data_IF_622907989904
#
_entry.id   IF_622907989904
#
_cell.length_a   1.000
_cell.length_b   1.000
_cell.length_c   1.000
_cell.angle_alpha   90.00
_cell.angle_beta   90.00
_cell.angle_gamma   90.00
#
_symmetry.space_group_name_H-M   'P 1'
#
loop_
_entity.id
_entity.type
_entity.pdbx_description
1 polymer ?
#
# COMPACT_ATOMS: atom_id res chain seq x y z
N UNK A 1 -0.16 -10.67 14.38
CA UNK A 1 -1.16 -11.30 14.01
C UNK A 1 -1.82 -10.19 12.67
N UNK A 2 -1.12 -9.49 11.81
CA UNK A 2 -1.04 -8.47 10.59
C UNK A 2 -0.10 -9.44 9.58
N UNK A 3 0.63 -10.64 9.77
CA UNK A 3 0.56 -11.68 8.84
C UNK A 3 -0.13 -12.54 8.72
N UNK A 4 -0.61 -13.15 9.70
CA UNK A 4 -1.84 -13.51 9.29
C UNK A 4 -3.27 -13.88 8.34
N UNK A 5 -3.53 -12.27 9.06
CA UNK A 5 -4.55 -11.43 8.23
C UNK A 5 -4.33 -11.58 6.42
N UNK A 6 -3.12 -10.72 6.04
CA UNK A 6 -2.41 -11.08 5.13
C UNK A 6 -2.41 -12.41 4.28
N UNK A 7 -1.86 -13.33 4.71
CA UNK A 7 -1.47 -14.67 4.69
C UNK A 7 -3.54 -15.01 4.23
N UNK A 8 -4.33 -14.73 4.96
CA UNK A 8 -5.35 -15.39 4.73
C UNK A 8 -6.33 -14.89 3.59
N UNK A 9 -6.15 -13.67 3.11
CA UNK A 9 -6.59 -13.18 1.92
C UNK A 9 -6.05 -13.57 0.65
N UNK A 10 -4.67 -14.79 0.63
CA UNK A 10 -4.31 -15.10 -0.27
C UNK A 10 -5.46 -15.68 -1.19
N UNK A 11 -6.10 -16.93 -0.76
CA UNK A 11 -6.91 -17.46 -1.32
C UNK A 11 -8.02 -16.68 -2.66
N UNK A 12 -8.24 -15.64 -1.84
CA UNK A 12 -9.12 -14.63 -2.46
C UNK A 12 -8.47 -13.92 -3.66
N UNK A 13 -7.35 -13.28 -3.43
CA UNK A 13 -6.55 -13.25 -4.74
C UNK A 13 -6.14 -13.90 -6.02
N UNK A 14 -6.40 -15.69 -5.26
CA UNK A 14 -5.87 -16.37 -6.54
C UNK A 14 -7.88 -16.53 -7.25
N UNK A 15 -8.52 -16.58 -6.40
CA UNK A 15 -10.29 -16.32 -7.21
C UNK A 15 -10.24 -15.47 -7.59
N UNK A 16 -9.82 -14.04 -7.68
CA UNK A 16 -10.03 -13.05 -8.48
C UNK A 16 -8.82 -12.19 -9.68
N UNK A 17 -7.73 -12.92 -9.73
CA UNK A 17 -6.64 -12.39 -10.30
C UNK A 17 -7.37 -12.97 -11.64
N UNK A 18 -8.47 -13.96 -11.71
CA UNK A 18 -8.71 -14.54 -13.08
C UNK A 18 -9.74 -13.59 -13.89
N UNK A 19 -10.42 -12.77 -13.12
CA UNK A 19 -11.40 -12.30 -13.28
C UNK A 19 -11.05 -10.97 -13.57
N UNK A 20 -10.38 -10.14 -13.74
CA UNK A 20 -9.92 -8.19 -14.31
C UNK A 20 -8.61 -8.76 -14.85
N UNK A 21 -8.06 -7.97 -15.82
CA UNK A 21 -7.18 -7.90 -16.13
C UNK A 21 -6.43 -6.74 -15.95
N UNK A 22 -6.56 -6.29 -15.00
CA UNK A 22 -6.25 -4.96 -14.44
C UNK A 22 -5.11 -5.62 -13.08
N UNK A 23 -3.69 -5.06 -13.01
CA UNK A 23 -2.57 -5.04 -12.23
C UNK A 23 -3.20 -4.78 -10.92
N UNK A 24 -3.88 -3.49 -10.97
CA UNK A 24 -4.97 -3.04 -9.15
C UNK A 24 -6.09 -3.60 -9.05
N UNK A 25 -6.12 -4.31 -8.15
CA UNK A 25 -7.43 -5.30 -7.65
C UNK A 25 -7.86 -4.61 -6.74
N UNK A 26 -7.72 -3.64 -5.77
CA UNK A 26 -8.94 -2.73 -5.07
C UNK A 26 -8.39 -3.21 -3.85
N UNK A 27 -9.49 -3.14 -3.20
CA UNK A 27 -9.94 -3.75 -2.05
C UNK A 27 -10.62 -5.57 -2.35
N UNK A 28 -9.38 -6.33 -1.68
CA UNK A 28 -9.69 -7.98 -2.00
C UNK A 28 -10.48 -8.45 -0.43
N UNK A 29 -10.46 -7.88 0.50
CA UNK A 29 -10.65 -8.38 1.40
C UNK A 29 -10.67 -7.24 2.84
N UNK A 30 -11.31 -7.57 3.94
CA UNK A 30 -11.67 -7.00 4.98
C UNK A 30 -11.64 -7.84 6.25
N UNK A 31 -10.58 -7.25 7.36
CA UNK A 31 -10.79 -7.80 8.29
C UNK A 31 -10.74 -6.84 9.70
N UNK A 32 -12.17 -6.76 10.33
CA UNK A 32 -12.20 -5.85 10.76
C UNK A 32 -12.26 -4.42 10.80
N UNK A 33 -11.52 -3.52 11.32
CA UNK A 33 -10.79 -2.58 10.40
C UNK A 33 -9.41 -2.43 9.88
N UNK A 34 -8.90 -3.27 9.10
CA UNK A 34 -8.07 -3.65 8.59
C UNK A 34 -8.36 -3.90 7.28
N UNK A 35 -8.47 -3.36 6.01
CA UNK A 35 -8.31 -3.30 4.74
C UNK A 35 -7.30 -3.74 3.76
N UNK A 36 -7.39 -5.17 2.88
CA UNK A 36 -6.47 -5.72 2.19
C UNK A 36 -6.76 -5.28 0.72
N UNK A 37 -5.40 -4.48 0.24
CA UNK A 37 -5.39 -3.78 -1.11
C UNK A 37 -4.20 -4.60 -1.38
N UNK A 38 -4.66 -5.19 -3.10
CA UNK A 38 -3.73 -6.15 -3.58
C UNK A 38 -3.58 -5.30 -5.16
N UNK A 39 -2.01 -5.41 -5.40
CA UNK A 39 -1.45 -5.46 -6.69
C UNK A 39 -0.95 -6.71 -7.44
N UNK A 40 -1.59 -7.40 -8.46
CA UNK A 40 -1.02 -8.35 -9.32
C UNK A 40 -0.28 -8.11 -10.20
N UNK A 41 1.12 -8.37 -10.51
CA UNK A 41 1.90 -7.93 -11.24
C UNK A 41 1.89 -8.54 -12.61
N UNK A 42 2.18 -8.81 -14.09
CA UNK A 42 2.16 -9.50 -14.39
C UNK A 42 3.24 -10.73 -14.76
N UNK A 43 3.99 -10.92 -13.73
CA UNK A 43 4.81 -11.98 -13.24
C UNK A 43 4.13 -12.87 -12.38
N UNK A 44 2.96 -12.60 -12.07
CA UNK A 44 2.38 -13.40 -11.15
C UNK A 44 2.66 -12.75 -9.50
N UNK A 45 3.01 -12.01 -9.36
CA UNK A 45 3.97 -10.79 -8.18
C UNK A 45 2.58 -10.75 -7.46
N UNK A 46 2.55 -11.23 -5.92
CA UNK A 46 1.20 -10.49 -5.95
C UNK A 46 1.69 -9.37 -4.36
N UNK A 47 1.74 -8.00 -4.60
CA UNK A 47 1.64 -7.04 -3.51
C UNK A 47 0.48 -6.96 -2.75
N UNK A 48 0.36 -7.05 -1.65
CA UNK A 48 -0.78 -6.93 -0.74
C UNK A 48 -0.23 -5.37 0.53
N UNK A 49 -1.40 -4.78 0.64
CA UNK A 49 -0.89 -3.70 2.15
C UNK A 49 -1.93 -4.11 2.45
N UNK A 50 -2.39 -3.67 4.12
CA UNK A 50 -2.75 -4.12 5.10
C UNK A 50 -3.03 -2.56 5.72
N UNK A 51 -4.11 -1.66 5.28
CA UNK A 51 -4.11 -0.16 5.75
C UNK A 51 -5.38 -0.48 7.07
N UNK A 52 -5.03 0.06 7.99
CA UNK A 52 -5.93 0.41 9.47
C UNK A 52 -6.44 1.88 9.58
N UNK A 53 -7.33 2.24 9.28
CA UNK A 53 -7.78 3.07 9.47
C UNK A 53 -7.64 3.95 11.05
N UNK A 54 -6.79 4.13 11.51
CA UNK A 54 -6.48 4.43 13.48
C UNK A 54 -7.76 5.82 13.53
N UNK A 55 -8.70 5.39 14.62
CA UNK A 55 -9.88 6.38 14.99
C UNK A 55 -8.51 7.20 16.18
N UNK A 56 -7.83 7.27 16.45
CA UNK A 56 -6.90 7.55 17.76
C UNK A 56 -5.58 7.87 17.38
N UNK A 57 -5.45 7.99 16.53
CA UNK A 57 -3.88 8.77 16.11
C UNK A 57 -3.88 10.37 16.18
N UNK A 58 -3.37 10.85 17.72
CA UNK A 58 -3.32 12.09 17.94
C UNK A 58 -2.80 12.70 17.27
N UNK A 59 -1.78 12.09 16.19
CA UNK A 59 -1.31 13.03 15.38
C UNK A 59 -2.25 13.68 14.27
N UNK A 60 -3.37 13.60 14.16
CA UNK A 60 -4.36 13.43 13.64
C UNK A 60 -5.59 14.08 14.28
N UNK A 61 -5.19 14.96 15.68
CA UNK A 61 -6.09 15.61 16.49
C UNK A 61 -4.99 16.28 17.49
N UNK A 62 -3.89 16.51 17.33
CA UNK A 62 -2.73 17.15 18.11
C UNK A 62 -2.29 18.43 17.10
N UNK A 63 -3.38 18.90 16.50
CA UNK A 63 -3.21 20.10 15.49
C UNK A 63 -4.34 21.42 15.93
N UNK A 64 -4.41 21.10 17.57
CA UNK A 64 -5.21 21.67 18.41
C UNK A 64 -4.74 22.81 19.62
N UNK A 65 -3.43 23.82 19.34
CA UNK A 65 -2.58 24.48 19.70
C UNK A 65 -1.42 25.12 18.86
N UNK A 66 -1.69 25.55 17.66
CA UNK A 66 -0.60 26.99 17.55
C UNK A 66 -1.54 27.86 16.26
N UNK A 67 -1.98 28.71 16.86
CA UNK A 67 -2.28 30.23 15.81
C UNK A 67 -1.22 30.32 14.83
N UNK A 68 -1.84 30.57 13.58
CA UNK A 68 -1.45 31.99 12.17
C UNK A 68 0.04 30.78 11.28
N UNK A 69 -0.39 30.59 10.68
CA UNK A 69 -0.60 30.92 8.84
C UNK A 69 -1.05 30.00 8.14
N UNK A 70 -1.87 30.85 6.95
CA UNK A 70 -2.33 30.56 6.10
C UNK A 70 -1.45 29.18 5.23
N UNK A 71 -1.71 28.34 5.12
CA UNK A 71 -1.50 27.00 4.29
C UNK A 71 -2.38 26.31 3.44
N UNK A 72 -2.31 26.39 2.34
CA UNK A 72 -2.88 26.31 1.13
C UNK A 72 -3.20 24.49 0.92
N UNK A 73 -3.08 24.24 2.51
CA UNK A 73 -3.66 22.51 2.36
C UNK A 73 -4.55 21.78 2.77
N UNK A 74 -5.50 21.52 2.05
CA UNK A 74 -6.75 20.69 2.87
C UNK A 74 -6.50 19.78 4.54
N UNK A 75 -6.62 20.73 5.42
CA UNK A 75 -7.03 19.96 6.62
C UNK A 75 -7.16 18.74 6.89
N UNK A 76 -6.45 17.63 7.53
CA UNK A 76 -6.81 16.28 7.83
C UNK A 76 -8.32 15.62 7.76
N UNK A 77 -8.99 15.48 6.64
CA UNK A 77 -9.54 14.75 6.61
C UNK A 77 -9.52 13.01 7.00
N UNK A 78 -9.75 12.28 8.37
CA UNK A 78 -10.22 11.05 8.28
C UNK A 78 -9.74 10.15 7.76
N UNK A 79 -8.73 9.69 7.53
CA UNK A 79 -8.48 8.43 6.46
C UNK A 79 -9.60 7.15 6.00
N UNK A 80 -10.22 7.70 5.16
CA UNK A 80 -11.58 7.30 4.46
C UNK A 80 -10.56 5.61 3.44
N UNK A 81 -10.55 4.78 3.85
CA UNK A 81 -9.98 3.53 2.38
C UNK A 81 -10.76 3.42 1.75
N UNK A 82 -12.00 3.67 1.34
CA UNK A 82 -12.68 3.55 0.12
C UNK A 82 -13.11 4.78 -0.63
N UNK A 83 -12.43 5.97 -0.43
CA UNK A 83 -12.48 7.34 -0.91
C UNK A 83 -11.82 6.86 -2.12
N UNK A 84 -12.53 7.77 -3.08
CA UNK A 84 -11.67 7.39 -4.63
C UNK A 84 -9.67 8.21 -4.19
N UNK A 85 -9.81 9.02 -3.70
CA UNK A 85 -8.62 9.74 -3.48
C UNK A 85 -7.44 8.76 -2.37
N UNK A 86 -7.78 7.63 -1.92
CA UNK A 86 -7.47 6.87 -0.99
C UNK A 86 -7.04 5.59 -1.81
N UNK A 87 -8.06 5.45 -2.65
CA UNK A 87 -7.67 4.23 -3.85
C UNK A 87 -6.66 4.36 -4.53
N UNK A 88 -6.65 6.45 -5.09
CA UNK A 88 -5.78 6.34 -6.01
C UNK A 88 -4.15 6.73 -5.89
N UNK A 89 -4.11 6.76 -4.41
CA UNK A 89 -3.12 7.32 -3.65
C UNK A 89 -2.38 5.45 -3.61
N UNK A 90 -3.09 4.44 -3.20
CA UNK A 90 -2.40 3.26 -2.86
C UNK A 90 -1.89 3.01 -4.44
N UNK A 91 -2.99 2.46 -5.27
CA UNK A 91 -2.43 2.83 -6.87
C UNK A 91 -1.27 3.09 -7.18
N UNK A 92 -0.90 4.11 -6.96
CA UNK A 92 0.22 5.12 -6.76
C UNK A 92 1.53 4.74 -6.29
N UNK A 93 1.00 3.79 -5.34
CA UNK A 93 2.49 3.32 -4.10
C UNK A 93 2.52 2.36 -4.89
N UNK A 94 1.69 1.39 -5.38
CA UNK A 94 2.29 0.55 -5.76
C UNK A 94 2.90 0.22 -6.59
N UNK A 95 2.41 1.17 -7.99
CA UNK A 95 3.13 1.36 -9.27
C UNK A 95 4.59 1.87 -8.83
N UNK A 96 4.58 3.00 -7.85
CA UNK A 96 6.22 3.43 -7.73
C UNK A 96 7.21 2.20 -6.71
N UNK A 97 6.37 1.52 -6.29
CA UNK A 97 6.76 0.00 -5.65
C UNK A 97 7.31 -1.21 -6.74
N UNK A 98 6.30 -1.17 -7.83
CA UNK A 98 6.24 -2.26 -9.07
C UNK A 98 7.90 -1.85 -9.98
N UNK A 99 7.86 -0.37 -10.00
CA UNK A 99 9.00 0.25 -10.75
C UNK A 99 10.64 -0.36 -10.00
N UNK A 100 10.71 0.07 -8.62
CA UNK A 100 11.65 -0.36 -7.68
C UNK A 100 11.29 -2.07 -7.82
N UNK A 101 10.75 -2.45 -7.84
CA UNK A 101 10.92 -4.23 -7.71
C UNK A 101 11.59 -5.01 -9.34
N UNK A 102 10.98 -4.52 -9.91
CA UNK A 102 11.15 -4.71 -11.32
C UNK A 102 12.55 -4.16 -11.79
N UNK A 103 13.19 -3.36 -11.21
CA UNK A 103 14.87 -3.12 -11.43
C UNK A 103 15.71 -3.73 -10.17
N UNK A 104 15.03 -4.26 -9.20
CA UNK A 104 15.46 -5.35 -7.95
C UNK A 104 15.93 -6.89 -9.14
N UNK A 105 14.66 -7.14 -9.51
CA UNK A 105 14.79 -8.48 -10.00
C UNK A 105 15.46 -8.30 -11.46
N UNK A 106 15.82 -7.58 -12.06
CA UNK A 106 16.24 -7.10 -13.21
C UNK A 106 17.92 -7.83 -12.88
N UNK A 107 18.41 -7.35 -11.94
CA UNK A 107 19.67 -7.68 -11.59
C UNK A 107 20.18 -9.03 -11.42
N UNK A 108 21.17 -9.57 -12.35
CA UNK A 108 21.14 -10.77 -12.85
C UNK A 108 21.42 -12.15 -11.58
N UNK A 109 22.49 -11.42 -10.64
CA UNK A 109 22.47 -11.73 -8.99
C UNK A 109 21.56 -11.78 -8.42
N UNK A 110 20.10 -11.61 -8.64
CA UNK A 110 18.88 -11.94 -7.99
C UNK A 110 18.14 -12.92 -8.24
N UNK A 111 18.12 -14.02 -7.45
CA UNK A 111 17.25 -15.22 -7.34
C UNK A 111 16.04 -14.90 -7.42
N UNK A 112 15.09 -15.63 -8.50
CA UNK A 112 13.66 -15.10 -8.14
C UNK A 112 12.83 -15.91 -7.21
N UNK A 113 11.99 -15.04 -6.21
CA UNK A 113 11.71 -15.80 -5.37
C UNK A 113 12.22 -15.38 -3.53
N UNK A 114 13.05 -15.02 -3.63
CA UNK A 114 14.46 -14.90 -2.89
C UNK A 114 13.87 -13.30 -1.86
N UNK A 115 13.82 -13.64 -0.81
CA UNK A 115 13.83 -12.32 -0.16
C UNK A 115 14.22 -10.85 -0.34
N UNK A 116 14.11 -10.20 -0.63
CA UNK A 116 15.21 -8.43 -1.39
C UNK A 116 15.71 -8.35 -0.10
N UNK A 117 16.58 -8.14 0.05
CA UNK A 117 17.81 -7.78 1.35
C UNK A 117 18.16 -6.79 0.93
N UNK A 118 18.07 -6.04 -0.13
CA UNK A 118 18.23 -4.39 -0.65
C UNK A 118 18.02 -3.43 0.21
N UNK A 119 19.02 -2.60 0.97
CA UNK A 119 19.28 -1.21 1.34
C UNK A 119 18.15 -0.42 0.13
N UNK A 120 18.70 -0.34 -0.60
CA UNK A 120 18.18 0.65 -2.03
C UNK A 120 16.53 0.45 -2.11
N UNK A 121 16.01 -0.30 -2.20
CA UNK A 121 15.03 -0.65 -2.58
C UNK A 121 13.70 -0.83 -1.53
N UNK A 122 14.35 -1.51 -0.18
CA UNK A 122 14.18 -0.56 1.41
C UNK A 122 13.42 0.98 1.28
N UNK A 123 14.90 1.69 1.46
CA UNK A 123 14.51 3.38 0.70
C UNK A 123 13.53 3.59 0.11
N UNK A 124 13.80 3.08 -1.43
CA UNK A 124 12.91 3.64 -1.99
C UNK A 124 10.76 3.09 -2.19
N UNK A 125 10.69 2.11 -1.06
CA UNK A 125 9.75 1.50 -0.98
C UNK A 125 9.00 2.70 0.56
N UNK A 126 10.62 2.80 1.40
CA UNK A 126 9.80 3.64 2.64
C UNK A 126 9.89 5.40 1.90
N UNK A 127 10.18 5.65 1.11
CA UNK A 127 10.05 7.42 0.38
C UNK A 127 8.49 6.97 -0.21
N UNK A 128 8.21 6.19 -1.00
CA UNK A 128 6.95 5.96 -1.95
C UNK A 128 6.09 5.82 -0.86
N UNK A 129 5.85 5.09 0.50
CA UNK A 129 5.01 5.21 1.44
C UNK A 129 4.96 6.76 2.24
N UNK A 130 6.03 6.88 2.48
CA UNK A 130 5.98 8.42 3.11
C UNK A 130 5.38 9.90 1.83
N UNK A 131 5.02 9.36 0.66
CA UNK A 131 4.39 10.14 -0.06
C UNK A 131 2.81 10.16 -0.64
N UNK A 132 2.61 8.88 -0.57
CA UNK A 132 1.80 8.18 -0.79
C UNK A 132 0.39 7.77 0.68
N UNK A 133 0.67 7.62 1.81
CA UNK A 133 0.01 6.66 2.26
C UNK A 133 0.38 7.32 4.02
#
# INVERSE_FOLDING_TARGET
>A
MNQFIVHSSLDIVEEVQWGTGQMYLKHIDRFHNNYISCFLTAGNIKFLLLTSPNPDNPRSSAASMSSVRSSAYPSSSAYNPTAPAAEEAIKNFFMEVYDSWVKTIMNPFYSLNQPVKSPVFRARVAAAAKKYL
#
